data_IF_339061896390
#
_entry.id   IF_339061896390
#
_cell.length_a   1.000
_cell.length_b   1.000
_cell.length_c   1.000
_cell.angle_alpha   90.00
_cell.angle_beta   90.00
_cell.angle_gamma   90.00
#
_symmetry.space_group_name_H-M   'P 1'
#
loop_
_entity.id
_entity.type
_entity.pdbx_description
1 polymer ?
#
# COMPACT_ATOMS: atom_id res chain seq x y z
N UNK A 1 -37.40 22.42 1.09
CA UNK A 1 -36.74 21.38 1.57
C UNK A 1 -37.12 19.88 0.62
N UNK A 2 -37.67 20.15 -0.09
CA UNK A 2 -37.83 18.69 -1.35
C UNK A 2 -36.85 18.33 -1.85
N UNK A 3 -35.96 19.21 -2.64
CA UNK A 3 -35.24 19.05 -3.41
C UNK A 3 -33.84 18.27 -3.03
N UNK A 4 -33.74 18.69 -1.62
CA UNK A 4 -32.29 18.40 -1.03
C UNK A 4 -32.71 16.11 -0.76
N UNK A 5 -33.75 16.26 -0.52
CA UNK A 5 -34.23 14.76 0.39
C UNK A 5 -33.93 13.59 -1.25
N UNK A 6 -34.86 14.50 -2.02
CA UNK A 6 -34.35 13.73 -3.74
C UNK A 6 -32.99 13.79 -4.41
N UNK A 7 -32.16 14.74 -4.10
CA UNK A 7 -30.72 15.02 -4.16
C UNK A 7 -30.06 13.87 -3.65
N UNK A 8 -29.95 13.48 -1.96
CA UNK A 8 -29.47 12.23 -1.25
C UNK A 8 -29.89 11.03 -1.52
N UNK A 9 -31.28 10.96 -2.17
CA UNK A 9 -31.36 9.74 -2.47
C UNK A 9 -31.28 9.35 -3.70
N UNK A 10 -31.05 9.88 -4.86
CA UNK A 10 -30.52 9.59 -6.10
C UNK A 10 -29.04 9.61 -6.36
N UNK A 11 -28.68 10.36 -4.88
CA UNK A 11 -26.68 10.50 -5.24
C UNK A 11 -26.53 8.84 -4.52
N UNK A 12 -27.18 9.02 -2.93
CA UNK A 12 -27.48 7.15 -2.56
C UNK A 12 -27.65 6.21 -3.42
N UNK A 13 -28.69 5.93 -4.65
CA UNK A 13 -28.78 5.49 -5.41
C UNK A 13 -27.75 4.98 -6.35
N UNK A 14 -27.54 6.31 -6.73
CA UNK A 14 -26.18 5.80 -8.35
C UNK A 14 -25.29 5.67 -7.11
N UNK A 15 -24.80 5.66 -6.13
CA UNK A 15 -23.64 5.24 -5.45
C UNK A 15 -23.67 3.80 -5.25
N UNK A 16 -25.18 3.56 -4.92
CA UNK A 16 -25.23 1.63 -4.76
C UNK A 16 -25.41 1.10 -5.58
N UNK A 17 -25.67 1.70 -7.14
CA UNK A 17 -25.87 1.33 -8.28
C UNK A 17 -24.60 0.87 -9.02
N UNK A 18 -23.04 2.08 -8.62
CA UNK A 18 -22.23 2.14 -8.86
C UNK A 18 -20.83 0.83 -8.23
N UNK A 19 -21.59 0.68 -7.10
CA UNK A 19 -20.82 0.00 -6.54
C UNK A 19 -21.47 -1.51 -6.34
N UNK A 20 -21.90 -1.80 -7.14
CA UNK A 20 -22.26 -3.09 -7.60
C UNK A 20 -21.70 -3.47 -9.19
N UNK A 21 -21.27 -2.75 -10.17
CA UNK A 21 -20.33 -2.26 -11.12
C UNK A 21 -18.69 -2.72 -10.89
N UNK A 22 -18.43 -1.90 -9.63
CA UNK A 22 -17.05 -2.37 -9.62
C UNK A 22 -16.85 -3.76 -9.17
N UNK A 23 -15.14 -4.24 -9.71
CA UNK A 23 -15.06 -5.48 -9.24
C UNK A 23 -14.36 -4.88 -7.50
N UNK A 24 -14.12 -5.97 -7.07
CA UNK A 24 -13.46 -5.82 -5.80
C UNK A 24 -12.05 -4.93 -5.47
N UNK A 25 -11.69 -5.29 -6.34
CA UNK A 25 -10.10 -4.50 -6.54
C UNK A 25 -10.55 -3.06 -6.67
N UNK A 26 -11.03 -2.77 -7.72
CA UNK A 26 -11.52 -1.18 -7.75
C UNK A 26 -11.76 -0.97 -6.77
N UNK A 27 -13.21 -1.27 -5.88
CA UNK A 27 -13.97 -1.13 -4.68
C UNK A 27 -12.30 -0.48 -3.82
N UNK A 28 -11.42 -1.88 -3.76
CA UNK A 28 -10.22 -1.36 -2.46
C UNK A 28 -9.25 -0.33 -3.11
N UNK A 29 -9.16 -0.36 -4.84
CA UNK A 29 -8.59 0.92 -5.20
C UNK A 29 -8.79 2.02 -4.74
N UNK A 30 -10.11 2.50 -4.77
CA UNK A 30 -11.03 3.52 -4.26
C UNK A 30 -10.76 3.80 -2.75
N UNK A 31 -11.14 2.73 -1.72
CA UNK A 31 -11.00 2.92 -0.53
C UNK A 31 -9.35 3.34 -0.03
N UNK A 32 -8.54 2.64 -0.50
CA UNK A 32 -7.23 3.39 -0.65
C UNK A 32 -6.67 4.34 -0.76
N UNK A 33 -7.07 5.14 -1.90
CA UNK A 33 -7.03 6.68 -2.42
C UNK A 33 -7.35 7.40 -1.26
N UNK A 34 -9.16 7.18 -1.00
CA UNK A 34 -9.14 7.78 0.54
C UNK A 34 -8.43 7.96 1.72
N UNK A 35 -7.61 6.77 1.79
CA UNK A 35 -6.98 6.98 3.02
C UNK A 35 -5.53 6.65 3.00
N UNK A 36 -5.06 6.82 1.57
CA UNK A 36 -4.12 7.73 1.35
C UNK A 36 -3.52 8.95 0.89
N UNK A 37 -5.01 9.65 0.67
CA UNK A 37 -4.84 11.39 0.25
C UNK A 37 -4.14 12.00 0.85
N UNK A 38 -3.55 12.86 0.09
CA UNK A 38 -2.60 14.15 0.75
C UNK A 38 -1.00 13.71 0.76
N UNK A 39 -0.70 12.21 1.23
CA UNK A 39 0.75 11.96 1.75
C UNK A 39 1.58 12.33 0.53
N UNK A 40 2.58 12.25 0.47
CA UNK A 40 3.17 11.99 -0.46
C UNK A 40 3.73 10.83 -0.25
N UNK A 41 3.81 10.57 -1.88
CA UNK A 41 4.25 9.04 -2.57
C UNK A 41 5.22 9.11 -3.88
N UNK A 42 5.34 7.93 -3.86
CA UNK A 42 5.88 7.32 -5.13
C UNK A 42 6.14 6.25 -5.41
N UNK A 43 6.40 5.48 -6.30
CA UNK A 43 6.05 3.46 -6.86
C UNK A 43 7.44 3.90 -7.25
N UNK A 44 8.49 1.90 -7.01
CA UNK A 44 9.05 1.61 -7.63
C UNK A 44 8.43 0.62 -8.56
N UNK A 45 9.07 0.10 -9.58
CA UNK A 45 8.71 -1.14 -10.88
C UNK A 45 10.06 -1.95 -11.21
N UNK A 46 10.11 -3.22 -10.23
CA UNK A 46 10.77 -4.23 -10.58
C UNK A 46 10.55 -5.32 -11.58
N UNK A 47 11.67 -5.36 -12.30
CA UNK A 47 11.68 -6.90 -13.53
C UNK A 47 12.79 -7.50 -13.37
N UNK A 48 12.73 -8.36 -13.85
CA UNK A 48 13.81 -9.52 -13.84
C UNK A 48 15.15 -8.49 -14.15
N UNK A 49 15.58 -7.81 -14.91
CA UNK A 49 16.62 -7.10 -15.73
C UNK A 49 16.82 -6.50 -14.72
N UNK A 50 15.79 -5.60 -14.01
CA UNK A 50 16.08 -4.98 -13.06
C UNK A 50 16.74 -5.45 -11.83
N UNK A 51 16.30 -6.68 -11.78
CA UNK A 51 16.81 -7.31 -10.19
C UNK A 51 18.26 -7.56 -10.20
N UNK A 52 18.45 -8.04 -11.62
CA UNK A 52 19.76 -8.39 -12.28
C UNK A 52 20.91 -7.78 -11.77
N UNK A 53 20.48 -6.21 -12.52
CA UNK A 53 21.39 -5.17 -11.95
C UNK A 53 21.28 -4.80 -10.65
N UNK A 54 22.04 -3.32 -10.28
CA UNK A 54 22.01 -3.34 -9.02
C UNK A 54 20.79 -2.16 -8.81
N UNK A 55 19.83 -2.81 -7.79
CA UNK A 55 18.63 -1.78 -7.92
C UNK A 55 18.50 -0.43 -7.45
N UNK A 56 17.87 0.49 -8.18
CA UNK A 56 18.45 1.99 -7.76
C UNK A 56 17.16 2.24 -6.87
N UNK A 57 17.65 2.21 -5.11
CA UNK A 57 16.80 2.52 -4.22
C UNK A 57 17.08 4.36 -4.11
N UNK A 58 17.13 5.10 -4.73
CA UNK A 58 17.39 6.13 -4.73
C UNK A 58 16.11 7.20 -4.38
N UNK A 59 14.93 6.84 -4.87
CA UNK A 59 13.71 7.46 -4.70
C UNK A 59 12.71 7.22 -3.64
N UNK A 60 13.62 6.83 -3.19
CA UNK A 60 12.96 6.02 -1.37
C UNK A 60 13.09 7.18 -0.66
N UNK A 61 12.40 7.69 -0.10
CA UNK A 61 12.89 8.30 1.74
C UNK A 61 13.04 7.77 2.47
N UNK A 62 14.12 7.66 3.51
CA UNK A 62 14.25 7.12 4.39
C UNK A 62 13.24 7.92 5.79
N UNK A 63 11.75 7.56 5.43
CA UNK A 63 11.01 8.45 6.78
C UNK A 63 10.06 7.31 6.73
N UNK A 64 9.15 7.89 7.84
CA UNK A 64 7.91 6.94 7.83
C UNK A 64 6.56 6.85 7.58
N UNK A 65 6.44 5.60 7.37
CA UNK A 65 5.22 5.49 6.04
C UNK A 65 4.56 4.12 5.78
N UNK A 66 4.05 3.60 4.83
CA UNK A 66 3.44 2.60 4.48
C UNK A 66 3.57 2.31 2.82
N UNK A 67 4.01 0.65 2.51
CA UNK A 67 4.00 0.68 1.41
C UNK A 67 3.50 -0.59 1.19
N UNK A 68 2.71 -0.65 -0.17
CA UNK A 68 1.68 -1.96 -1.17
C UNK A 68 2.70 -2.61 -2.26
N UNK A 69 3.04 -3.45 -2.07
CA UNK A 69 3.19 -4.33 -3.47
C UNK A 69 2.05 -5.10 -4.17
N UNK A 70 2.39 -4.47 -5.49
CA UNK A 70 1.49 -5.90 -6.14
C UNK A 70 2.26 -6.31 -7.38
N UNK A 71 1.59 -7.50 -7.72
CA UNK A 71 2.16 -7.98 -9.15
C UNK A 71 1.23 -7.87 -10.13
N UNK A 72 2.15 -7.83 -11.43
CA UNK A 72 1.67 -7.21 -12.95
C UNK A 72 2.06 -8.61 -14.01
N UNK A 73 0.72 -9.67 -13.68
CA UNK A 73 1.24 -10.40 -15.08
C UNK A 73 0.06 -9.81 -16.18
N UNK A 74 0.60 -10.11 -17.40
CA UNK A 74 -0.75 -9.51 -18.39
C UNK A 74 -1.55 -8.19 -18.62
N UNK A 75 -0.29 -7.46 -17.79
CA UNK A 75 -1.48 -6.11 -17.56
C UNK A 75 -2.66 -5.84 -16.29
N UNK A 76 -2.62 -7.24 -15.70
CA UNK A 76 -3.35 -7.17 -14.56
C UNK A 76 -2.76 -7.60 -13.47
N UNK A 77 -3.20 -6.46 -12.26
CA UNK A 77 -2.64 -5.92 -11.17
C UNK A 77 -2.82 -6.35 -10.20
N UNK A 78 -2.33 -6.78 -9.43
CA UNK A 78 -2.75 -7.93 -8.34
C UNK A 78 -2.26 -7.61 -6.86
N UNK A 79 -2.58 -6.67 -5.94
CA UNK A 79 -2.53 -6.86 -4.34
C UNK A 79 -1.94 -8.11 -3.67
N UNK A 80 -0.36 -8.24 -3.11
CA UNK A 80 0.10 -9.11 -2.77
C UNK A 80 0.27 -8.88 -1.53
N UNK A 81 0.95 -7.32 -1.23
CA UNK A 81 1.28 -7.56 0.59
C UNK A 81 1.34 -5.79 0.90
N UNK A 82 0.65 -5.84 1.73
CA UNK A 82 0.71 -4.43 2.55
C UNK A 82 1.69 -4.08 3.84
N UNK A 83 2.56 -3.03 3.85
CA UNK A 83 3.05 -3.07 5.07
C UNK A 83 3.70 -1.60 5.90
N UNK A 84 4.37 -1.49 6.49
CA UNK A 84 4.71 -0.28 7.52
C UNK A 84 6.09 -0.16 7.22
N UNK A 85 6.81 0.91 7.60
CA UNK A 85 7.62 1.17 8.24
C UNK A 85 8.05 2.07 8.98
N UNK A 86 8.90 2.13 10.47
CA UNK A 86 8.70 3.22 10.74
C UNK A 86 8.37 3.01 12.09
N UNK A 87 8.59 3.45 13.65
CA UNK A 87 8.82 3.28 14.56
C UNK A 87 8.50 5.01 15.33
N UNK A 88 7.12 4.96 16.32
CA UNK A 88 7.37 6.22 17.55
C UNK A 88 7.79 5.74 18.30
N UNK A 89 8.79 6.19 18.96
CA UNK A 89 9.09 5.05 20.56
C UNK A 89 8.23 6.41 21.74
N UNK A 90 8.26 5.91 22.89
CA UNK A 90 7.72 6.22 23.65
C UNK A 90 7.86 7.74 24.16
N UNK A 91 9.20 7.86 24.02
CA UNK A 91 10.35 9.57 24.43
C UNK A 91 9.09 10.28 22.90
N UNK A 92 8.50 9.94 22.11
CA UNK A 92 8.45 10.72 20.85
C UNK A 92 9.21 10.84 19.49
N UNK A 93 10.65 10.07 19.92
CA UNK A 93 11.17 9.73 18.62
C UNK A 93 10.66 9.21 17.68
N UNK A 94 11.68 9.12 16.35
CA UNK A 94 10.80 7.90 15.04
C UNK A 94 12.18 7.47 14.74
N UNK A 95 12.03 6.43 14.32
CA UNK A 95 12.76 5.28 14.16
C UNK A 95 12.64 5.18 12.40
N UNK A 96 12.74 5.96 11.74
CA UNK A 96 12.86 5.81 10.01
C UNK A 96 13.39 5.37 9.11
N UNK A 97 12.76 3.87 8.56
CA UNK A 97 13.75 3.05 7.84
C UNK A 97 12.78 2.59 6.66
N UNK A 98 11.94 3.82 6.04
CA UNK A 98 11.05 2.98 4.71
C UNK A 98 11.72 2.56 3.55
N UNK A 99 12.85 3.33 3.51
CA UNK A 99 14.04 2.50 2.31
C UNK A 99 14.21 1.40 2.59
N UNK A 100 15.04 1.10 4.02
CA UNK A 100 15.61 0.12 4.88
C UNK A 100 14.29 -1.33 4.43
N UNK A 101 13.48 -0.78 5.13
CA UNK A 101 12.54 -2.31 4.95
C UNK A 101 12.15 -2.44 3.77
N UNK A 102 11.43 -1.36 2.75
CA UNK A 102 11.36 -1.74 1.22
C UNK A 102 12.57 -2.97 0.52
N UNK A 103 14.07 -2.08 0.58
CA UNK A 103 14.87 -3.17 0.34
C UNK A 103 15.26 -4.33 0.37
N UNK A 104 14.81 -4.79 1.98
CA UNK A 104 15.20 -5.68 3.04
C UNK A 104 14.21 -6.68 2.48
N UNK A 105 13.00 -6.34 2.05
CA UNK A 105 11.67 -7.24 1.91
C UNK A 105 11.16 -7.42 3.16
N UNK A 106 9.67 -7.69 3.56
CA UNK A 106 9.06 -7.78 4.22
C UNK A 106 8.97 -9.16 5.23
N UNK A 107 9.70 -9.92 5.13
CA UNK A 107 10.16 -11.12 5.99
C UNK A 107 10.96 -10.61 7.43
N UNK A 108 10.49 -11.29 8.33
CA UNK A 108 11.20 -10.93 9.91
C UNK A 108 12.16 -12.45 9.32
N UNK A 109 13.58 -12.02 9.76
CA UNK A 109 14.17 -13.21 9.99
C UNK A 109 14.95 -13.32 8.30
N UNK A 110 15.12 -12.84 7.20
CA UNK A 110 15.30 -12.99 5.74
C UNK A 110 16.22 -11.98 5.31
N UNK A 111 17.80 -12.30 5.48
CA UNK A 111 19.00 -11.20 4.83
C UNK A 111 18.74 -10.98 3.28
N UNK A 112 17.62 -11.74 2.73
CA UNK A 112 17.32 -12.32 1.44
C UNK A 112 16.17 -11.03 0.68
N UNK A 113 16.42 -10.01 0.88
CA UNK A 113 15.34 -9.19 -0.04
C UNK A 113 15.12 -9.23 -1.28
N UNK A 114 16.53 -9.43 -2.15
CA UNK A 114 16.57 -10.15 -3.33
C UNK A 114 16.14 -11.04 -3.94
N UNK A 115 16.14 -12.60 -3.01
CA UNK A 115 15.10 -13.33 -2.98
C UNK A 115 13.38 -13.31 -3.10
N UNK A 116 13.11 -12.63 -2.19
CA UNK A 116 12.17 -12.58 -2.48
C UNK A 116 11.42 -12.14 -3.59
N UNK A 117 11.82 -10.25 -3.56
CA UNK A 117 11.58 -9.67 -5.08
C UNK A 117 12.02 -10.84 -6.22
N UNK A 118 12.75 -11.42 -6.42
CA UNK A 118 12.97 -12.62 -7.20
C UNK A 118 12.36 -13.15 -7.48
N UNK A 119 11.18 -13.80 -6.44
CA UNK A 119 10.63 -15.03 -6.22
C UNK A 119 9.02 -14.44 -7.21
N UNK A 120 8.98 -13.01 -6.58
CA UNK A 120 7.74 -12.93 -6.99
C UNK A 120 8.16 -11.90 -8.40
N UNK A 121 8.66 -11.17 -8.82
CA UNK A 121 9.11 -11.26 -10.17
C UNK A 121 9.01 -12.94 -11.13
N UNK A 122 9.24 -13.82 -10.93
CA UNK A 122 9.44 -14.60 -11.81
C UNK A 122 8.03 -15.38 -11.51
N UNK A 123 6.88 -15.07 -10.72
CA UNK A 123 6.20 -15.52 -10.72
C UNK A 123 4.43 -14.28 -11.73
N UNK A 124 4.86 -13.35 -11.17
CA UNK A 124 4.50 -12.05 -12.03
C UNK A 124 5.01 -11.46 -13.31
N UNK A 125 6.18 -11.69 -13.53
CA UNK A 125 6.74 -10.56 -14.57
C UNK A 125 7.23 -9.38 -14.22
N UNK A 126 6.48 -8.69 -13.13
CA UNK A 126 6.93 -7.26 -13.00
C UNK A 126 6.14 -7.52 -11.56
N UNK A 127 6.68 -6.11 -10.78
CA UNK A 127 6.36 -6.10 -9.31
C UNK A 127 6.69 -4.78 -9.41
N UNK A 128 5.26 -3.46 -8.85
CA UNK A 128 4.90 -2.74 -8.78
C UNK A 128 4.76 -1.88 -6.81
N UNK A 129 6.12 -1.33 -6.15
CA UNK A 129 5.73 -0.77 -4.96
C UNK A 129 5.16 0.36 -4.89
N UNK A 130 4.20 0.87 -4.37
CA UNK A 130 3.92 2.25 -3.82
C UNK A 130 4.36 2.31 -2.26
N UNK A 131 4.80 3.19 -2.19
CA UNK A 131 5.06 3.85 -0.59
C UNK A 131 4.96 5.38 -0.62
N UNK A 132 4.07 5.52 0.75
CA UNK A 132 3.28 6.83 1.32
C UNK A 132 4.09 7.14 2.39
N UNK A 133 4.78 8.11 2.63
CA UNK A 133 5.41 8.56 3.52
C UNK A 133 4.03 9.09 4.84
N UNK A 134 3.70 9.15 5.57
CA UNK A 134 2.42 9.38 6.65
C UNK A 134 2.90 10.05 7.95
N UNK A 135 4.45 9.74 8.24
CA UNK A 135 5.11 11.09 9.84
C UNK A 135 6.21 11.35 9.16
N UNK A 136 6.44 12.39 9.18
CA UNK A 136 7.75 13.35 9.50
C UNK A 136 8.07 13.94 10.17
N UNK A 137 9.08 14.78 10.76
CA UNK A 137 9.41 15.59 11.34
C UNK A 137 8.75 16.80 11.20
N UNK A 138 8.70 17.37 9.96
CA UNK A 138 8.03 18.71 9.67
C UNK A 138 6.77 19.00 9.95
N UNK A 139 6.40 17.54 10.38
CA UNK A 139 4.86 17.61 10.70
C UNK A 139 3.23 17.46 9.71
N UNK A 140 4.10 17.72 8.61
CA UNK A 140 3.31 18.13 6.84
C UNK A 140 2.41 16.76 7.12
N UNK A 141 3.25 15.21 7.82
CA UNK A 141 2.47 14.26 7.83
C UNK A 141 2.74 13.97 9.18
N UNK A 142 1.53 13.34 9.98
CA UNK A 142 1.88 12.95 11.29
C UNK A 142 0.87 12.01 11.68
N UNK A 143 0.84 11.46 10.69
CA UNK A 143 -0.53 9.74 11.16
C UNK A 143 0.53 8.84 11.24
N UNK A 144 0.41 7.89 12.53
CA UNK A 144 1.16 6.90 12.73
C UNK A 144 1.21 5.59 11.72
N UNK A 145 2.22 5.03 11.33
CA UNK A 145 2.16 4.04 10.17
C UNK A 145 1.54 2.71 10.63
N UNK A 146 1.62 2.40 12.01
CA UNK A 146 0.42 1.18 12.10
C UNK A 146 -0.84 1.83 11.96
N UNK A 147 -1.44 2.22 12.31
CA UNK A 147 -2.88 3.28 12.43
C UNK A 147 -3.49 3.32 10.78
N UNK A 148 -2.10 3.37 9.49
CA UNK A 148 -2.86 3.52 8.32
C UNK A 148 -2.81 2.58 7.92
N UNK A 149 -1.41 1.61 8.25
CA UNK A 149 -1.24 -0.04 7.77
C UNK A 149 -2.79 -0.91 7.92
N UNK A 150 -3.52 -0.44 9.73
CA UNK A 150 -4.30 -1.31 10.11
C UNK A 150 -5.63 -0.87 9.26
N UNK A 151 -5.79 0.37 8.66
CA UNK A 151 -6.98 0.88 8.28
C UNK A 151 -7.02 0.08 6.42
N UNK A 152 -5.72 0.13 5.83
CA UNK A 152 -5.67 -0.13 5.01
C UNK A 152 -6.35 -2.11 4.87
N UNK A 153 -5.38 -2.47 5.98
CA UNK A 153 -5.84 -3.89 5.71
C UNK A 153 -6.96 -4.39 5.91
N UNK A 154 -7.41 -3.92 7.06
CA UNK A 154 -9.04 -3.35 7.21
C UNK A 154 -9.85 -3.38 5.89
N UNK A 155 -9.72 -2.43 5.32
CA UNK A 155 -10.33 -1.99 4.05
C UNK A 155 -10.19 -3.01 2.54
N UNK A 156 -9.02 -3.64 3.07
CA UNK A 156 -8.75 -4.86 1.90
C UNK A 156 -10.02 -6.64 3.04
N UNK A 157 -9.68 -6.33 3.75
CA UNK A 157 -10.46 -7.47 4.33
C UNK A 157 -11.86 -7.38 4.38
N UNK A 158 -12.58 -6.00 4.89
CA UNK A 158 -14.04 -5.85 4.32
C UNK A 158 -14.38 -6.29 3.01
N UNK A 159 -13.34 -6.13 1.90
CA UNK A 159 -14.21 -6.49 0.47
C UNK A 159 -13.77 -7.89 0.00
N UNK A 160 -12.30 -8.51 0.51
CA UNK A 160 -11.97 -9.75 0.12
C UNK A 160 -12.88 -10.78 1.18
N UNK A 161 -12.56 -10.44 2.70
CA UNK A 161 -12.73 -11.15 3.22
C UNK A 161 -11.83 -12.49 3.90
N UNK A 162 -10.56 -11.92 3.83
CA UNK A 162 -9.26 -12.29 3.72
C UNK A 162 -8.22 -11.47 3.58
N UNK A 163 -7.06 -11.59 4.51
CA UNK A 163 -5.87 -10.90 4.14
C UNK A 163 -5.26 -10.83 2.39
N UNK A 164 -4.49 -9.98 2.41
CA UNK A 164 -3.28 -10.32 1.16
C UNK A 164 -2.85 -11.55 1.20
N UNK A 165 -2.47 -11.93 0.06
CA UNK A 165 -2.27 -12.92 -0.21
C UNK A 165 -0.50 -13.60 0.44
N UNK A 166 0.49 -12.24 0.79
CA UNK A 166 1.65 -12.42 1.42
C UNK A 166 1.57 -11.93 2.63
N UNK A 167 0.49 -11.35 3.00
CA UNK A 167 0.10 -10.97 4.35
C UNK A 167 -0.25 -12.14 5.55
N UNK A 168 0.70 -12.96 6.40
CA UNK A 168 0.45 -14.54 6.43
C UNK A 168 -0.54 -13.64 8.00
N UNK A 169 -0.46 -13.01 8.71
CA UNK A 169 -1.00 -12.47 10.01
C UNK A 169 -0.90 -11.22 10.03
N UNK A 170 -1.67 -10.50 10.91
CA UNK A 170 -2.22 -8.80 10.90
C UNK A 170 -1.98 -8.59 12.76
#
# INVERSE_FOLDING_TARGET
MIYIKLQREIYGLKYHYLKEKMSKFERFEKEKRAILEGFKKGVIILTRKKLMKRVNWCGIEDKAGVYIIYGVIHGKRQLLYIGKAGEILNSGDVKYRLKKRISSAPRKGCSLGKQYYNKLVKRFNKIEIEWYVTFDEDKKYNVIPVKVEADLIQAYYDIFNCLPPENKEF
#
